data_IF_587806772257
#
_entry.id   IF_587806772257
#
_cell.length_a   1.000
_cell.length_b   1.000
_cell.length_c   1.000
_cell.angle_alpha   90.00
_cell.angle_beta   90.00
_cell.angle_gamma   90.00
#
_symmetry.space_group_name_H-M   'P 1'
#
loop_
_entity.id
_entity.type
_entity.pdbx_description
1 polymer ?
#
# COMPACT_ATOMS: atom_id res chain seq x y z
N UNK A 1 -10.39 3.10 12.72
CA UNK A 1 -10.17 2.99 14.28
C UNK A 1 -8.45 2.86 14.62
N UNK A 2 -8.30 2.21 16.03
CA UNK A 2 -7.06 2.09 16.26
C UNK A 2 -6.36 0.87 15.63
N UNK A 3 -6.95 -0.05 15.37
CA UNK A 3 -6.34 -1.16 14.52
C UNK A 3 -5.64 -0.85 12.90
N UNK A 4 -6.49 0.20 12.61
CA UNK A 4 -5.79 0.77 11.29
C UNK A 4 -4.58 2.04 11.48
N UNK A 5 -4.40 2.79 12.47
CA UNK A 5 -3.40 3.24 13.31
C UNK A 5 -2.24 2.39 13.47
N UNK A 6 -2.42 1.09 14.29
CA UNK A 6 -1.55 0.11 14.39
C UNK A 6 -0.92 0.09 13.48
N UNK A 7 -1.88 -0.60 11.91
CA UNK A 7 -1.07 -1.21 10.96
C UNK A 7 0.02 -0.23 10.32
N UNK A 8 -0.47 0.68 10.21
CA UNK A 8 0.04 1.96 9.77
C UNK A 8 1.28 2.80 10.24
N UNK A 9 1.45 2.41 11.49
CA UNK A 9 2.29 2.41 12.26
C UNK A 9 3.48 1.71 12.02
N UNK A 10 2.79 0.36 12.27
CA UNK A 10 3.69 -1.07 11.45
C UNK A 10 4.33 -0.73 10.41
N UNK A 11 3.95 -0.50 9.34
CA UNK A 11 4.44 -0.40 8.48
C UNK A 11 5.44 0.45 7.59
N UNK A 12 5.38 1.86 8.52
CA UNK A 12 5.63 3.08 8.21
C UNK A 12 7.20 2.97 9.32
N UNK A 13 7.20 2.36 10.48
CA UNK A 13 8.27 2.10 11.64
C UNK A 13 9.02 0.64 10.67
N UNK A 14 8.42 -0.32 10.63
CA UNK A 14 9.43 -1.56 10.65
C UNK A 14 10.04 -1.63 9.88
N UNK A 15 10.20 -0.78 8.23
CA UNK A 15 11.59 -1.04 7.22
C UNK A 15 12.28 0.09 8.00
N UNK A 16 11.79 1.56 8.46
CA UNK A 16 12.66 2.16 8.99
C UNK A 16 13.72 2.03 9.92
N UNK A 17 13.36 1.04 11.20
CA UNK A 17 13.79 0.50 12.27
C UNK A 17 14.34 -1.09 11.80
N UNK A 18 14.22 -1.45 10.84
CA UNK A 18 14.49 -2.81 10.09
C UNK A 18 15.95 -2.24 9.21
N UNK A 19 15.95 -1.03 8.82
CA UNK A 19 17.37 -0.24 8.19
C UNK A 19 18.07 0.08 8.78
N UNK A 20 17.75 0.56 10.21
CA UNK A 20 18.37 0.78 11.11
C UNK A 20 19.54 -0.14 12.28
N UNK A 21 18.90 -1.24 12.40
CA UNK A 21 19.14 -2.73 12.86
C UNK A 21 19.78 -3.37 11.99
N UNK A 22 20.08 -3.48 10.53
CA UNK A 22 20.43 -3.67 9.87
C UNK A 22 22.11 -2.90 9.66
N UNK A 23 22.39 -2.02 10.56
CA UNK A 23 23.59 -1.70 10.48
C UNK A 23 23.74 -2.38 11.52
N UNK A 24 24.00 -3.38 12.55
CA UNK A 24 24.42 -4.00 13.33
C UNK A 24 24.63 -5.19 12.65
N UNK A 25 24.12 -6.04 11.83
CA UNK A 25 24.34 -7.35 11.70
C UNK A 25 22.77 -7.22 10.43
N UNK A 26 23.21 -7.76 9.63
CA UNK A 26 21.67 -8.52 8.60
C UNK A 26 20.76 -9.00 9.38
N UNK A 27 21.16 -9.58 10.43
CA UNK A 27 20.54 -10.43 11.02
C UNK A 27 19.84 -10.39 12.06
N UNK A 28 20.15 -8.64 12.87
CA UNK A 28 19.74 -7.92 13.64
C UNK A 28 18.64 -7.97 13.96
N UNK A 29 17.58 -7.27 12.81
CA UNK A 29 16.52 -7.07 12.36
C UNK A 29 15.47 -8.26 12.71
N UNK A 30 15.53 -9.88 11.99
CA UNK A 30 15.31 -10.53 11.67
C UNK A 30 15.27 -11.33 13.79
N UNK A 31 16.01 -11.22 14.45
CA UNK A 31 16.41 -11.14 16.10
C UNK A 31 15.49 -10.36 16.67
N UNK A 32 15.08 -8.70 16.74
CA UNK A 32 14.10 -8.26 17.07
C UNK A 32 13.06 -8.52 16.71
N UNK A 33 12.57 -8.63 15.59
CA UNK A 33 11.06 -9.06 14.96
C UNK A 33 10.53 -10.34 15.95
N UNK A 34 12.03 -11.25 15.95
CA UNK A 34 11.27 -12.34 16.56
C UNK A 34 10.79 -12.32 18.01
N UNK A 35 11.68 -11.60 18.91
CA UNK A 35 11.36 -10.87 20.05
C UNK A 35 10.30 -10.28 20.21
N UNK A 36 9.86 -9.42 19.34
CA UNK A 36 8.61 -8.70 19.21
C UNK A 36 7.24 -9.83 19.17
N UNK A 37 7.70 -10.77 18.11
CA UNK A 37 6.40 -11.44 17.81
C UNK A 37 6.26 -12.06 19.05
N UNK A 38 7.17 -12.84 19.81
CA UNK A 38 7.07 -13.69 20.96
C UNK A 38 6.65 -12.82 22.39
N UNK A 39 6.75 -11.47 22.22
CA UNK A 39 5.96 -10.73 23.44
C UNK A 39 4.97 -10.20 22.89
N UNK A 40 4.54 -10.39 22.03
CA UNK A 40 3.14 -10.24 21.31
C UNK A 40 2.33 -11.34 21.54
N UNK A 41 2.72 -12.66 21.33
CA UNK A 41 2.35 -13.80 21.63
C UNK A 41 1.89 -14.13 23.16
N UNK A 42 2.93 -13.68 24.01
CA UNK A 42 2.25 -14.23 25.37
C UNK A 42 1.50 -13.02 25.82
N UNK A 43 1.85 -11.90 25.67
CA UNK A 43 0.70 -10.53 25.60
C UNK A 43 -0.98 -10.99 25.38
N UNK A 44 -0.74 -11.77 24.12
CA UNK A 44 -2.19 -12.06 23.91
C UNK A 44 -2.65 -13.43 24.14
N UNK A 45 -1.41 -14.27 24.74
CA UNK A 45 -2.03 -15.46 25.83
C UNK A 45 -2.67 -14.87 27.16
N UNK A 46 -1.71 -13.97 27.59
CA UNK A 46 -2.42 -13.51 29.18
C UNK A 46 -3.01 -12.49 29.32
N UNK A 47 -3.34 -11.78 28.08
CA UNK A 47 -3.84 -10.37 28.64
C UNK A 47 -5.61 -10.37 27.63
N UNK A 48 -5.35 -10.87 26.64
CA UNK A 48 -6.37 -10.87 25.57
C UNK A 48 -8.18 -11.95 26.07
N UNK A 49 -9.00 -11.72 26.40
CA UNK A 49 -9.92 -12.22 27.27
C UNK A 49 -10.57 -13.04 25.83
N UNK A 50 -10.71 -14.67 26.68
CA UNK A 50 -11.55 -15.21 25.58
C UNK A 50 -12.99 -14.29 24.95
N UNK A 51 -12.96 -14.30 23.75
CA UNK A 51 -14.07 -13.75 22.91
C UNK A 51 -15.51 -14.18 23.51
N UNK A 52 -16.70 -13.79 23.85
CA UNK A 52 -17.62 -14.81 24.34
C UNK A 52 -18.01 -15.17 23.09
N UNK A 53 -18.26 -16.40 22.98
CA UNK A 53 -18.98 -17.02 22.35
C UNK A 53 -20.03 -16.79 21.16
N UNK A 54 -19.73 -16.21 20.02
CA UNK A 54 -20.72 -15.30 19.08
C UNK A 54 -21.61 -15.97 19.11
N UNK A 55 -23.28 -15.40 20.31
CA UNK A 55 -24.36 -15.83 19.73
C UNK A 55 -24.71 -15.87 18.36
N UNK A 56 -25.11 -16.27 18.23
CA UNK A 56 -25.17 -16.88 16.73
C UNK A 56 -25.89 -15.30 16.34
N UNK A 57 -25.57 -14.72 16.08
CA UNK A 57 -26.26 -13.10 15.38
C UNK A 57 -26.80 -13.47 14.82
N UNK A 58 -28.42 -13.41 14.45
CA UNK A 58 -29.08 -14.54 13.20
C UNK A 58 -28.71 -14.07 11.99
N UNK A 59 -28.65 -15.48 11.17
CA UNK A 59 -27.62 -15.37 9.89
C UNK A 59 -28.35 -14.48 8.87
N UNK A 60 -28.50 -12.80 8.95
CA UNK A 60 -28.92 -11.95 8.12
C UNK A 60 -27.79 -12.81 6.82
N UNK A 61 -28.43 -13.53 6.24
CA UNK A 61 -27.86 -13.53 4.89
C UNK A 61 -26.96 -12.41 4.34
N UNK A 62 -25.96 -11.95 4.50
CA UNK A 62 -25.35 -11.37 3.92
C UNK A 62 -25.13 -11.74 2.58
N UNK A 63 -25.73 -10.91 1.41
CA UNK A 63 -25.85 -11.34 0.10
C UNK A 63 -24.42 -10.91 -0.15
N UNK A 64 -23.79 -12.45 -0.88
CA UNK A 64 -22.30 -12.41 -1.26
C UNK A 64 -22.39 -11.43 -2.17
N UNK A 65 -21.38 -10.24 -2.08
CA UNK A 65 -21.65 -9.11 -2.68
C UNK A 65 -20.31 -9.92 -4.01
N UNK A 66 -20.73 -9.69 -4.91
CA UNK A 66 -19.71 -10.35 -6.17
C UNK A 66 -18.65 -9.51 -6.56
N UNK A 67 -17.40 -9.98 -6.60
CA UNK A 67 -16.18 -8.70 -7.26
C UNK A 67 -16.34 -8.40 -8.10
N UNK A 68 -17.53 -8.37 -9.29
CA UNK A 68 -18.07 -8.12 -10.40
C UNK A 68 -19.61 -7.05 -9.87
N UNK A 69 -19.72 -7.27 -8.74
CA UNK A 69 -21.20 -5.57 -8.58
C UNK A 69 -20.52 -4.52 -9.20
N UNK A 70 -21.38 -3.87 -10.28
CA UNK A 70 -21.02 -2.81 -10.94
C UNK A 70 -20.79 -1.34 -10.03
N UNK A 71 -21.24 -1.14 -8.99
CA UNK A 71 -21.38 -0.33 -7.46
C UNK A 71 -19.86 -0.28 -7.43
N UNK A 72 -19.36 -1.48 -7.03
CA UNK A 72 -18.11 -1.50 -6.20
C UNK A 72 -17.01 -1.52 -7.39
N UNK A 73 -17.46 -2.89 -8.79
CA UNK A 73 -16.53 -2.91 -9.65
C UNK A 73 -15.38 -1.63 -10.30
N UNK A 74 -15.74 -0.57 -10.20
CA UNK A 74 -14.44 0.40 -10.53
C UNK A 74 -13.11 0.51 -9.70
N UNK A 75 -13.58 0.63 -8.25
CA UNK A 75 -12.64 0.67 -7.02
C UNK A 75 -11.80 -0.96 -6.72
N UNK A 76 -12.59 -2.14 -7.11
CA UNK A 76 -11.84 -3.08 -7.56
C UNK A 76 -10.47 -3.02 -8.53
N UNK A 77 -10.95 -2.77 -9.55
CA UNK A 77 -10.12 -2.78 -10.35
C UNK A 77 -8.82 -1.95 -10.34
N UNK A 78 -9.01 -0.55 -9.58
CA UNK A 78 -8.11 0.54 -9.21
C UNK A 78 -7.53 -0.52 -8.32
N UNK A 79 -7.83 -0.84 -7.35
CA UNK A 79 -7.48 -1.42 -6.00
C UNK A 79 -6.62 -2.59 -6.44
N UNK A 80 -7.05 -3.70 -7.22
CA UNK A 80 -6.37 -4.68 -7.64
C UNK A 80 -4.77 -4.71 -8.59
N UNK A 81 -5.35 -3.28 -9.14
CA UNK A 81 -4.01 -2.91 -10.38
C UNK A 81 -3.09 -2.18 -9.53
N UNK A 82 -3.53 -1.12 -8.21
CA UNK A 82 -2.94 -0.60 -7.45
C UNK A 82 -1.70 -1.40 -6.45
N UNK A 83 -2.35 -2.52 -5.99
CA UNK A 83 -1.80 -3.39 -5.13
C UNK A 83 -1.02 -4.05 -6.04
N UNK A 84 -0.74 -4.82 -6.98
CA UNK A 84 -0.40 -5.76 -8.09
C UNK A 84 1.00 -4.85 -8.48
N UNK A 85 0.75 -3.51 -8.83
CA UNK A 85 1.64 -2.55 -9.21
C UNK A 85 3.07 -2.23 -7.93
N UNK A 86 2.23 -1.89 -7.07
CA UNK A 86 2.70 -2.01 -5.84
C UNK A 86 3.58 -2.68 -5.30
N UNK A 87 3.31 -4.28 -5.01
CA UNK A 87 3.58 -5.27 -5.02
C UNK A 87 5.23 -5.60 -5.95
N UNK A 88 5.10 -5.62 -6.81
CA UNK A 88 5.62 -6.23 -8.13
C UNK A 88 6.76 -5.12 -7.97
N UNK A 89 6.63 -3.42 -7.94
CA UNK A 89 8.14 -2.39 -7.57
C UNK A 89 8.63 -2.85 -5.86
N UNK A 90 8.17 -3.04 -4.91
CA UNK A 90 8.75 -2.83 -3.45
C UNK A 90 9.23 -3.82 -3.39
N UNK A 91 9.01 -5.49 -4.11
CA UNK A 91 10.02 -6.99 -4.61
C UNK A 91 11.47 -6.87 -4.78
N UNK A 92 11.15 -5.72 -5.71
CA UNK A 92 12.58 -5.42 -6.65
C UNK A 92 13.50 -4.10 -6.20
N UNK A 93 13.06 -3.23 -5.28
CA UNK A 93 13.34 -1.81 -5.29
C UNK A 93 14.90 -1.80 -4.42
N UNK A 94 14.39 -2.84 -3.51
CA UNK A 94 15.75 -3.04 -2.92
C UNK A 94 16.98 -3.68 -3.30
N UNK A 95 16.88 -3.72 -4.41
CA UNK A 95 18.24 -4.44 -5.53
C UNK A 95 18.39 -3.64 -6.57
N UNK A 96 17.43 -2.66 -6.79
CA UNK A 96 17.72 -1.46 -7.71
C UNK A 96 18.51 -0.16 -6.81
N UNK A 97 18.05 0.12 -5.18
CA UNK A 97 18.97 0.79 -4.60
C UNK A 97 20.44 0.26 -4.47
N UNK A 98 20.61 -1.26 -4.85
CA UNK A 98 21.50 -1.69 -4.76
C UNK A 98 22.56 -1.64 -5.85
N UNK A 99 22.09 -1.49 -7.51
CA UNK A 99 22.68 -1.92 -8.65
C UNK A 99 23.08 -0.23 -8.62
N UNK A 100 21.80 0.70 -8.81
CA UNK A 100 22.49 1.99 -9.18
C UNK A 100 23.14 2.91 -8.22
N UNK A 101 23.73 2.42 -7.07
CA UNK A 101 24.27 3.16 -5.86
C UNK A 101 25.40 1.98 -6.03
N UNK A 102 25.94 0.92 -6.34
CA UNK A 102 26.87 -0.10 -6.33
C UNK A 102 27.04 0.21 -4.72
N UNK A 103 26.02 0.00 -4.09
CA UNK A 103 26.19 -0.14 -2.30
C UNK A 103 26.44 -1.82 -2.14
N UNK A 104 27.12 -2.06 -1.00
CA UNK A 104 27.05 -3.45 -0.13
C UNK A 104 25.81 -3.67 0.34
N UNK A 105 25.18 -4.72 1.00
CA UNK A 105 24.39 -5.49 1.46
C UNK A 105 23.73 -4.65 2.61
N UNK A 106 24.68 -4.24 3.72
CA UNK A 106 24.39 -3.37 4.88
C UNK A 106 23.89 -2.23 4.37
N UNK A 107 24.62 -1.24 3.61
CA UNK A 107 24.39 0.16 3.24
C UNK A 107 23.40 -0.26 2.23
N UNK A 108 22.92 -0.54 1.20
CA UNK A 108 21.58 -0.89 0.88
C UNK A 108 20.64 -0.69 1.84
N UNK A 109 20.65 -2.28 2.83
CA UNK A 109 19.55 -1.94 4.03
C UNK A 109 19.03 -0.74 4.60
N UNK A 110 20.37 -0.06 5.16
CA UNK A 110 20.14 1.08 5.45
C UNK A 110 19.71 2.06 4.73
N UNK A 111 20.43 2.62 3.38
CA UNK A 111 20.03 3.31 2.57
C UNK A 111 18.35 3.29 2.20
N UNK A 112 17.65 2.03 1.79
CA UNK A 112 16.77 1.59 1.71
C UNK A 112 15.44 1.99 2.40
N UNK A 113 16.16 1.64 4.23
CA UNK A 113 15.21 1.57 5.06
C UNK A 113 15.11 3.11 5.39
N UNK A 114 15.88 3.60 5.31
CA UNK A 114 15.46 5.10 5.26
C UNK A 114 14.92 6.07 4.26
N UNK A 115 15.10 5.56 2.99
CA UNK A 115 13.76 5.76 1.74
C UNK A 115 12.49 5.33 2.08
N UNK A 116 12.01 3.67 2.94
CA UNK A 116 10.80 3.79 3.47
C UNK A 116 10.98 4.52 4.42
N UNK A 117 11.39 4.76 5.29
CA UNK A 117 11.01 5.65 6.19
C UNK A 117 10.44 7.38 5.60
N UNK A 118 10.85 7.76 4.90
CA UNK A 118 10.79 8.93 3.92
C UNK A 118 9.24 8.75 3.14
N UNK A 119 9.09 7.91 2.33
CA UNK A 119 8.18 7.55 1.91
C UNK A 119 7.31 7.07 2.89
N UNK A 120 7.18 6.74 4.28
CA UNK A 120 6.47 6.23 5.17
C UNK A 120 5.95 7.76 5.47
N UNK A 121 7.08 8.64 6.01
CA UNK A 121 6.32 10.04 6.30
C UNK A 121 5.54 10.81 5.25
N UNK A 122 5.76 10.85 4.07
CA UNK A 122 5.18 11.38 3.24
C UNK A 122 3.90 10.90 3.08
N UNK A 123 3.44 10.09 2.98
CA UNK A 123 1.93 9.19 3.01
C UNK A 123 1.66 9.60 4.51
N UNK A 124 2.08 9.62 5.42
CA UNK A 124 1.44 10.29 6.59
C UNK A 124 0.70 11.67 6.56
N UNK A 125 2.18 12.45 5.81
CA UNK A 125 2.03 13.57 5.46
C UNK A 125 0.92 14.22 4.38
N UNK A 126 0.66 13.46 3.70
CA UNK A 126 -0.48 13.53 2.16
C UNK A 126 -1.73 13.31 3.52
N UNK A 127 -2.03 11.84 3.66
CA UNK A 127 -3.10 11.86 4.95
C UNK A 127 -3.23 13.04 5.92
N UNK A 128 -3.10 13.55 6.88
CA UNK A 128 -2.95 14.21 7.31
C UNK A 128 -3.10 15.76 7.12
N UNK A 129 -2.03 16.23 6.48
CA UNK A 129 -1.87 17.12 5.71
C UNK A 129 -3.09 17.93 4.65
N UNK A 130 -3.07 16.59 3.45
CA UNK A 130 -4.10 17.20 2.58
C UNK A 130 -5.65 16.36 3.07
N UNK A 131 -5.91 15.10 2.73
CA UNK A 131 -6.77 14.46 3.04
C UNK A 131 -8.20 14.68 4.44
N UNK A 132 -7.38 14.96 5.43
CA UNK A 132 -7.87 15.44 6.90
C UNK A 132 -8.22 16.84 6.56
N UNK A 133 -7.79 17.93 5.54
CA UNK A 133 -8.59 19.24 5.50
C UNK A 133 -9.35 19.48 4.06
N UNK A 134 -9.50 18.60 3.57
CA UNK A 134 -9.98 18.57 2.10
C UNK A 134 -11.01 17.58 1.73
N UNK A 135 -12.21 18.18 2.73
CA UNK A 135 -13.68 16.69 2.08
C UNK A 135 -13.84 16.63 0.26
N UNK A 136 -12.75 15.94 -0.17
CA UNK A 136 -12.77 15.50 -1.49
C UNK A 136 -13.97 13.78 -1.68
N UNK A 137 -14.53 13.91 -2.79
CA UNK A 137 -14.69 12.54 -2.24
C UNK A 137 -13.91 11.51 -3.33
N UNK A 138 -13.66 10.06 -2.95
CA UNK A 138 -12.82 9.06 -3.53
C UNK A 138 -12.25 9.19 -4.77
N UNK A 139 -12.62 9.36 -5.82
CA UNK A 139 -12.39 9.44 -7.04
C UNK A 139 -11.50 10.61 -7.14
N UNK A 140 -12.14 12.13 -6.68
CA UNK A 140 -10.88 12.84 -6.64
C UNK A 140 -9.62 12.92 -6.05
N UNK A 141 -9.53 12.08 -5.28
CA UNK A 141 -8.30 11.80 -4.29
C UNK A 141 -7.53 10.93 -5.02
N UNK A 142 -8.30 10.14 -5.66
CA UNK A 142 -7.79 8.95 -7.18
C UNK A 142 -6.82 10.15 -8.22
N UNK A 143 -7.76 10.41 -8.20
CA UNK A 143 -7.33 11.55 -9.65
C UNK A 143 -5.99 12.52 -9.13
N UNK A 144 -5.86 12.69 -7.97
CA UNK A 144 -4.83 13.40 -7.37
C UNK A 144 -3.30 12.63 -7.03
N UNK A 145 -3.87 11.09 -6.53
CA UNK A 145 -2.74 10.43 -6.52
C UNK A 145 -2.45 9.37 -7.78
N UNK A 146 -2.57 9.21 -8.77
CA UNK A 146 -2.45 8.24 -9.69
C UNK A 146 -1.17 9.39 -10.44
N UNK A 147 -1.20 10.06 -10.71
CA UNK A 147 0.36 11.33 -11.44
C UNK A 147 1.20 11.34 -10.63
N UNK A 148 0.55 11.54 -9.16
CA UNK A 148 2.07 11.33 -8.70
C UNK A 148 2.75 10.13 -8.72
N UNK A 149 2.20 8.80 -8.43
CA UNK A 149 2.44 7.71 -8.60
C UNK A 149 2.81 7.09 -9.48
N UNK A 150 2.63 7.68 -11.11
CA UNK A 150 3.10 7.58 -12.30
C UNK A 150 4.37 8.20 -12.28
N UNK A 151 4.62 9.61 -11.82
CA UNK A 151 5.70 10.53 -11.67
C UNK A 151 6.79 9.72 -10.85
N UNK A 152 5.93 8.84 -9.68
CA UNK A 152 7.06 8.22 -8.85
C UNK A 152 7.62 6.87 -9.52
N UNK A 153 6.83 5.81 -10.26
CA UNK A 153 7.41 4.89 -11.25
C UNK A 153 8.16 5.15 -12.18
N UNK A 154 8.15 6.82 -13.20
CA UNK A 154 8.77 7.25 -13.94
C UNK A 154 10.09 7.57 -13.28
N UNK A 155 10.21 8.08 -11.98
CA UNK A 155 11.72 8.62 -11.27
C UNK A 155 12.57 7.27 -10.91
N UNK A 156 11.37 5.87 -10.71
CA UNK A 156 12.01 5.30 -10.29
C UNK A 156 13.07 4.14 -11.33
N UNK A 157 12.30 4.17 -12.26
CA UNK A 157 12.36 3.90 -13.73
C UNK A 157 14.22 4.17 -14.34
N UNK A 158 13.76 5.58 -14.08
CA UNK A 158 15.20 6.86 -14.70
C UNK A 158 16.09 6.96 -13.66
N UNK A 159 16.19 6.46 -12.36
CA UNK A 159 17.11 6.61 -11.24
C UNK A 159 18.43 5.89 -11.85
N UNK A 160 19.31 6.57 -11.78
CA UNK A 160 20.73 6.71 -11.69
C UNK A 160 21.51 7.31 -10.68
N UNK A 161 20.88 7.86 -9.24
CA UNK A 161 21.58 8.59 -8.20
C UNK A 161 20.26 8.50 -7.34
N UNK A 162 21.22 8.32 -5.98
CA UNK A 162 20.59 8.03 -4.79
C UNK A 162 19.32 9.29 -4.63
N UNK A 163 19.18 10.45 -5.03
CA UNK A 163 18.69 11.56 -4.98
C UNK A 163 17.48 12.06 -5.87
N UNK A 164 16.96 10.75 -7.03
CA UNK A 164 16.13 10.64 -7.76
C UNK A 164 15.39 9.21 -7.09
N UNK A 165 16.00 8.46 -6.50
CA UNK A 165 15.53 7.48 -5.95
C UNK A 165 14.76 7.98 -4.36
N UNK A 166 14.97 8.79 -3.62
CA UNK A 166 14.36 9.53 -2.74
C UNK A 166 13.41 9.85 -3.29
N UNK A 167 13.19 11.08 -4.30
CA UNK A 167 12.52 11.71 -4.96
C UNK A 167 11.38 10.93 -5.14
N UNK A 168 11.77 9.92 -5.56
CA UNK A 168 10.62 8.64 -6.31
C UNK A 168 9.83 8.20 -5.32
N UNK A 169 10.36 7.94 -3.82
CA UNK A 169 10.09 7.41 -2.83
C UNK A 169 9.53 8.30 -1.46
N UNK A 170 9.69 9.75 -1.98
CA UNK A 170 8.80 10.21 -1.03
C UNK A 170 7.08 10.44 -1.84
N UNK A 171 7.44 10.49 -3.72
CA UNK A 171 6.42 10.54 -4.40
C UNK A 171 5.92 9.24 -4.21
N UNK A 172 6.18 8.42 -4.31
CA UNK A 172 5.28 7.11 -3.87
C UNK A 172 4.81 6.55 -2.89
N UNK A 173 5.26 7.35 -1.36
CA UNK A 173 4.33 7.72 -0.43
C UNK A 173 3.46 8.60 -0.29
N UNK A 174 3.79 9.67 -0.75
CA UNK A 174 2.55 10.62 -0.67
C UNK A 174 1.58 10.35 -1.64
N UNK A 175 1.24 9.47 -2.64
CA UNK A 175 0.76 9.01 -3.47
C UNK A 175 -0.02 8.22 -3.57
N UNK A 176 0.31 6.84 -2.83
CA UNK A 176 -0.37 5.79 -1.71
C UNK A 176 -1.07 6.04 -0.74
N UNK A 177 -0.45 7.32 0.41
CA UNK A 177 -0.72 8.06 1.36
C UNK A 177 -2.12 8.49 0.95
N UNK A 178 -2.70 8.80 -0.20
CA UNK A 178 -4.08 9.24 -0.60
C UNK A 178 -4.84 8.30 -0.95
N UNK A 179 -3.94 7.43 -2.11
CA UNK A 179 -4.60 6.37 -3.08
C UNK A 179 -5.40 4.92 -2.00
N UNK A 180 -4.69 4.72 -1.17
CA UNK A 180 -4.97 3.72 -0.13
C UNK A 180 -6.36 4.35 0.57
N UNK A 181 -6.29 4.82 1.34
CA UNK A 181 -7.62 5.55 1.73
C UNK A 181 -9.00 5.87 1.08
N UNK A 182 -8.52 6.38 -0.04
CA UNK A 182 -9.28 6.54 -1.44
C UNK A 182 -10.21 5.59 -1.69
N UNK A 183 -9.40 4.54 -2.77
CA UNK A 183 -9.94 3.35 -2.80
C UNK A 183 -10.92 2.52 -1.41
N UNK A 184 -10.15 2.60 -0.36
CA UNK A 184 -10.99 1.52 0.43
C UNK A 184 -12.61 2.62 1.09
N UNK A 185 -12.38 3.65 0.77
CA UNK A 185 -13.51 4.71 1.77
C UNK A 185 -14.63 4.58 -0.24
N UNK A 186 -14.07 4.81 -0.60
CA UNK A 186 -14.66 4.71 -1.89
C UNK A 186 -15.67 3.23 -2.21
N UNK A 187 -15.13 1.93 -2.18
CA UNK A 187 -15.43 0.98 -1.95
C UNK A 187 -16.88 0.95 -1.00
N UNK A 188 -16.31 1.35 -0.21
CA UNK A 188 -17.26 1.55 1.41
C UNK A 188 -18.50 2.36 1.35
N UNK A 189 -18.10 3.50 0.27
CA UNK A 189 -19.53 4.26 0.30
C UNK A 189 -20.37 3.96 -0.93
N UNK A 190 -19.87 3.03 -1.82
CA UNK A 190 -20.13 2.48 -2.85
C UNK A 190 -21.47 1.28 -2.58
N UNK A 191 -21.61 1.13 -1.38
CA UNK A 191 -22.82 -0.22 -1.07
C UNK A 191 -23.23 0.65 0.15
N UNK A 192 -24.46 0.00 0.94
CA UNK A 192 -25.32 0.53 1.82
C UNK A 192 -24.95 -0.22 3.33
N UNK A 193 -25.12 0.49 4.58
CA UNK A 193 -24.63 -0.12 5.41
C UNK A 193 -24.52 -1.34 5.73
N UNK A 194 -25.43 -2.25 5.89
CA UNK A 194 -25.59 -3.72 5.81
C UNK A 194 -24.61 -4.35 4.92
N UNK A 195 -24.14 -3.80 3.70
CA UNK A 195 -23.04 -4.47 2.83
C UNK A 195 -21.12 -4.34 3.14
N UNK A 196 -21.25 -3.16 4.13
CA UNK A 196 -20.21 -3.18 4.10
C UNK A 196 -19.04 -3.87 4.89
N UNK A 197 -19.44 -4.15 5.80
CA UNK A 197 -18.63 -5.89 5.89
C UNK A 197 -18.33 -6.76 5.06
N UNK A 198 -19.00 -6.89 3.64
CA UNK A 198 -18.53 -7.79 2.75
C UNK A 198 -18.32 -7.05 1.50
N UNK A 199 -17.95 -5.44 1.56
CA UNK A 199 -17.23 -4.90 0.42
C UNK A 199 -15.86 -4.56 1.30
N UNK A 200 -15.52 -4.47 2.52
CA UNK A 200 -14.17 -4.54 3.01
C UNK A 200 -13.53 -5.97 2.74
N UNK A 201 -14.31 -7.06 2.89
CA UNK A 201 -13.89 -7.94 2.69
C UNK A 201 -13.02 -8.51 1.14
N UNK A 202 -14.07 -8.09 0.09
CA UNK A 202 -13.66 -7.84 -0.98
C UNK A 202 -12.65 -7.20 -1.40
N UNK A 203 -12.71 -6.12 -0.90
CA UNK A 203 -11.66 -4.32 -1.62
C UNK A 203 -10.29 -5.19 -0.22
N UNK A 204 -10.57 -6.01 0.36
CA UNK A 204 -9.21 -6.20 1.51
C UNK A 204 -8.59 -7.34 0.76
N UNK A 205 -9.48 -8.12 0.20
CA UNK A 205 -8.48 -9.06 -0.82
C UNK A 205 -7.50 -8.58 -1.62
N UNK A 206 -7.56 -7.17 -2.58
CA UNK A 206 -6.94 -6.71 -4.10
C UNK A 206 -5.58 -6.67 -2.90
N UNK A 207 -5.36 -6.80 -1.90
CA UNK A 207 -4.20 -6.03 -1.64
C UNK A 207 -3.44 -8.06 -1.29
N UNK A 208 -3.87 -8.91 -0.87
CA UNK A 208 -3.16 -10.34 -0.99
C UNK A 208 -3.17 -10.84 -2.20
N UNK A 209 -4.10 -10.29 -3.36
CA UNK A 209 -3.80 -10.48 -4.18
C UNK A 209 -2.58 -9.97 -5.23
N UNK A 210 -2.69 -8.85 -5.09
CA UNK A 210 -1.37 -8.04 -5.47
C UNK A 210 -0.13 -8.41 -5.26
N UNK A 211 -0.01 -8.74 -3.93
CA UNK A 211 1.59 -9.19 -3.04
C UNK A 211 1.63 -10.64 -3.76
N UNK A 212 0.64 -11.25 -4.33
CA UNK A 212 0.45 -12.68 -5.02
C UNK A 212 1.40 -12.83 -6.33
N UNK A 213 0.34 -12.19 -7.26
CA UNK A 213 0.96 -12.29 -8.37
C UNK A 213 2.27 -10.92 -8.53
N UNK A 214 2.16 -9.58 -7.40
CA UNK A 214 3.07 -8.93 -8.31
C UNK A 214 4.50 -9.15 -7.96
N UNK A 215 5.17 -10.11 -6.73
CA UNK A 215 6.48 -10.44 -6.73
C UNK A 215 7.26 -11.13 -7.67
N UNK A 216 5.94 -12.17 -8.31
CA UNK A 216 6.36 -12.74 -9.38
C UNK A 216 7.38 -12.04 -11.02
N UNK A 217 5.78 -11.21 -10.85
CA UNK A 217 6.37 -10.51 -12.22
C UNK A 217 6.83 -9.84 -11.82
N UNK A 218 7.66 -8.99 -10.51
CA UNK A 218 8.53 -8.23 -10.77
C UNK A 218 10.28 -9.18 -10.81
N UNK A 219 10.22 -9.69 -9.97
CA UNK A 219 11.26 -10.57 -10.10
C UNK A 219 11.65 -11.35 -11.67
N UNK A 220 10.55 -11.51 -12.62
CA UNK A 220 10.54 -11.67 -13.99
C UNK A 220 11.19 -10.14 -14.57
N UNK A 221 10.80 -9.88 -14.32
CA UNK A 221 11.18 -8.56 -15.56
C UNK A 221 12.31 -7.73 -14.98
N UNK A 222 12.77 -8.03 -13.50
CA UNK A 222 14.03 -7.35 -13.24
C UNK A 222 15.27 -8.26 -13.40
N UNK A 223 14.83 -9.44 -13.85
CA UNK A 223 15.75 -10.65 -14.36
C UNK A 223 16.14 -10.50 -16.42
N UNK A 224 15.51 -9.92 -16.63
CA UNK A 224 15.36 -9.02 -17.98
C UNK A 224 16.45 -7.94 -18.09
N UNK A 225 15.63 -6.74 -17.28
CA UNK A 225 15.90 -5.36 -17.22
C UNK A 225 15.81 -5.13 -15.81
N UNK A 226 16.58 -4.65 -15.43
CA UNK A 226 16.54 -3.88 -14.09
C UNK A 226 15.37 -2.58 -13.81
N UNK A 227 15.34 -1.93 -14.91
CA UNK A 227 14.40 -0.88 -15.06
C UNK A 227 13.08 -1.04 -15.52
N UNK A 228 12.63 -2.62 -16.29
CA UNK A 228 11.47 -2.72 -16.79
C UNK A 228 10.45 -2.96 -15.87
N UNK A 229 10.37 -3.61 -14.48
CA UNK A 229 9.11 -3.37 -13.32
C UNK A 229 8.62 -2.33 -13.56
N UNK A 230 9.71 -0.99 -13.14
CA UNK A 230 8.68 0.32 -13.15
C UNK A 230 8.33 0.62 -14.57
N UNK A 231 9.04 0.79 -15.50
CA UNK A 231 8.60 1.19 -16.92
C UNK A 231 6.84 0.14 -17.11
N UNK A 232 7.09 -1.12 -16.39
CA UNK A 232 5.26 -2.00 -16.64
C UNK A 232 4.99 -1.15 -15.37
N UNK A 233 5.05 -1.10 -14.79
CA UNK A 233 3.86 -0.45 -13.92
C UNK A 233 3.51 0.82 -14.16
N UNK A 234 4.40 1.92 -14.54
CA UNK A 234 4.24 3.32 -15.17
C UNK A 234 3.52 3.07 -16.31
N UNK A 235 3.68 2.10 -17.14
CA UNK A 235 2.48 1.93 -18.06
C UNK A 235 1.24 1.31 -18.06
N UNK A 236 1.10 0.67 -17.00
CA UNK A 236 0.11 -0.12 -16.46
C UNK A 236 -1.34 0.81 -15.44
N UNK A 237 -0.01 2.32 -15.07
CA UNK A 237 -0.91 3.22 -14.42
C UNK A 237 -1.49 4.03 -15.30
N UNK A 238 -1.16 4.40 -16.64
CA UNK A 238 -1.45 5.33 -17.51
C UNK A 238 -3.10 5.00 -17.66
N UNK A 239 -3.38 3.71 -18.24
CA UNK A 239 -4.43 3.32 -18.47
C UNK A 239 -5.64 3.21 -17.28
N UNK A 240 -4.68 3.25 -16.05
CA UNK A 240 -5.87 3.06 -15.04
C UNK A 240 -5.78 4.72 -14.72
N UNK A 241 -5.14 5.93 -14.96
CA UNK A 241 -5.59 6.97 -14.55
C UNK A 241 -6.20 7.50 -15.32
N UNK A 242 -6.63 6.91 -16.69
CA UNK A 242 -7.17 6.88 -17.44
C UNK A 242 -9.24 7.12 -17.24
N UNK A 243 -8.81 5.43 -16.73
CA UNK A 243 -9.95 4.81 -16.40
C UNK A 243 -10.82 5.57 -14.99
N UNK A 244 -9.52 6.29 -14.35
CA UNK A 244 -10.61 7.04 -13.10
C UNK A 244 -10.58 8.14 -12.99
N UNK A 245 -10.42 8.73 -14.62
CA UNK A 245 -10.72 10.19 -14.72
C UNK A 245 -11.99 9.89 -15.90
N UNK A 246 -12.28 8.70 -16.49
CA UNK A 246 -13.81 8.66 -16.93
C UNK A 246 -14.84 8.36 -15.88
N UNK A 247 -14.28 8.13 -14.71
CA UNK A 247 -15.59 7.64 -13.82
C UNK A 247 -15.84 9.07 -12.82
N UNK A 248 -17.42 9.19 -13.20
CA UNK A 248 -17.48 10.94 -12.66
C UNK A 248 -18.26 10.48 -11.12
N UNK A 249 -17.76 11.73 -10.13
CA UNK A 249 -17.57 11.53 -8.57
C UNK A 249 -19.13 11.95 -8.45
N UNK A 250 -19.77 10.88 -8.12
CA UNK A 250 -21.19 11.23 -7.26
C UNK A 250 -21.06 12.29 -6.58
N UNK A 251 -21.99 13.58 -6.85
CA UNK A 251 -21.86 14.72 -5.60
C UNK A 251 -22.83 13.73 -4.40
N UNK A 252 -21.88 14.22 -3.21
CA UNK A 252 -22.82 13.96 -1.91
C UNK A 252 -23.98 14.46 -2.21
N UNK A 253 -25.35 13.88 -1.87
CA UNK A 253 -26.96 14.52 -1.43
C UNK A 253 -26.33 15.01 0.04
N UNK A 254 -26.82 16.06 0.62
CA UNK A 254 -26.42 16.91 1.79
C UNK A 254 -27.75 16.54 2.10
N UNK A 255 -27.85 15.23 3.06
CA UNK A 255 -29.33 14.70 4.00
C UNK A 255 -28.96 15.22 5.17
#
# INVERSE_FOLDING_TARGET
GAVGAANNLGGILGPAIGGLLAGITLLTPLWVASGLALVTALFVIFFLPDSPTATKAPETKSKNLSYFDPRILPFIIVGALMFMGMALVQQTLAFRFQDVLGLTAVETAQTFGLAMGCSAAASLASQIGLMQRFDLSPFHWLRIAMPILILAFACLALADNQYLLLVAMVLQGAGMGLAGPAFMSGASMAVEAHEQGAVAGVAGSCGPLGFTIGPLLGGFFYQIQPDLPYWFTFAVYLPLFAFVLSKTPKKKTQS
#
